data_IF_292860756624
#
_entry.id   IF_292860756624
#
_cell.length_a   1.000
_cell.length_b   1.000
_cell.length_c   1.000
_cell.angle_alpha   90.00
_cell.angle_beta   90.00
_cell.angle_gamma   90.00
#
_symmetry.space_group_name_H-M   'P 1'
#
loop_
_entity.id
_entity.type
_entity.pdbx_description
1 polymer ?
#
# COMPACT_ATOMS: atom_id res chain seq x y z
N UNK A 1 -13.32 24.44 -25.35
CA UNK A 1 -11.99 24.31 -24.93
C UNK A 1 -12.08 26.14 -24.47
N UNK A 2 -12.52 26.48 -23.11
CA UNK A 2 -12.36 27.05 -22.38
C UNK A 2 -13.41 27.16 -20.72
N UNK A 3 -13.51 26.63 -20.42
CA UNK A 3 -14.70 26.74 -18.86
C UNK A 3 -14.07 26.18 -17.64
N UNK A 4 -13.37 25.23 -17.51
CA UNK A 4 -12.63 24.31 -16.22
C UNK A 4 -11.58 24.77 -15.60
N UNK A 5 -11.17 25.81 -15.63
CA UNK A 5 -9.83 26.51 -14.98
C UNK A 5 -10.18 27.56 -14.07
N UNK A 6 -11.27 27.78 -14.30
CA UNK A 6 -11.70 29.29 -12.90
C UNK A 6 -12.22 28.62 -11.71
N UNK A 7 -12.78 27.41 -11.33
CA UNK A 7 -12.98 26.24 -9.61
C UNK A 7 -11.74 26.52 -9.28
N UNK A 8 -11.00 25.68 -10.01
CA UNK A 8 -9.69 24.92 -9.21
C UNK A 8 -8.50 26.41 -9.09
N UNK A 9 -8.21 27.21 -9.30
CA UNK A 9 -7.48 28.80 -9.01
C UNK A 9 -8.43 29.33 -7.94
N UNK A 10 -9.75 29.12 -7.44
CA UNK A 10 -10.24 29.15 -6.02
C UNK A 10 -9.83 28.62 -5.00
N UNK A 11 -9.68 27.07 -5.03
CA UNK A 11 -9.54 25.68 -4.36
C UNK A 11 -8.20 26.29 -3.86
N UNK A 12 -6.96 26.64 -4.80
CA UNK A 12 -5.33 26.87 -4.80
C UNK A 12 -5.39 27.80 -3.74
N UNK A 13 -5.92 28.98 -4.18
CA UNK A 13 -5.86 30.16 -3.19
C UNK A 13 -6.10 29.90 -1.70
N UNK A 14 -7.42 28.87 -1.87
CA UNK A 14 -8.06 29.23 -0.54
C UNK A 14 -7.36 28.12 0.66
N UNK A 15 -6.69 27.03 0.27
CA UNK A 15 -5.54 26.32 0.48
C UNK A 15 -4.52 26.72 0.68
N UNK A 16 -3.69 27.40 0.15
CA UNK A 16 -2.49 28.07 -0.01
C UNK A 16 -2.74 29.30 1.79
N UNK A 17 -4.06 30.05 1.16
CA UNK A 17 -4.24 30.54 2.65
C UNK A 17 -4.70 30.52 3.94
N UNK A 18 -5.08 29.18 4.03
CA UNK A 18 -5.94 28.17 5.15
C UNK A 18 -4.04 27.52 5.91
N UNK A 19 -3.19 27.09 4.83
CA UNK A 19 -2.09 26.96 5.47
C UNK A 19 -0.86 28.43 6.16
N UNK A 20 -1.13 29.01 5.22
CA UNK A 20 -0.32 30.15 5.83
C UNK A 20 -0.95 31.11 6.79
N UNK A 21 -2.22 30.77 6.97
CA UNK A 21 -2.86 31.27 8.35
C UNK A 21 -2.73 30.73 9.67
N UNK A 22 -2.93 29.00 9.12
CA UNK A 22 -2.49 27.77 10.26
C UNK A 22 -0.89 28.29 10.93
N UNK A 23 -0.54 28.59 9.74
CA UNK A 23 1.65 28.86 10.14
C UNK A 23 1.26 30.09 10.90
N UNK A 24 0.97 30.71 10.50
CA UNK A 24 0.58 32.54 10.71
C UNK A 24 0.08 32.45 12.84
N UNK A 25 -0.91 31.60 12.78
CA UNK A 25 -1.52 31.88 13.72
C UNK A 25 -0.23 30.60 15.15
N UNK A 26 0.47 29.81 14.09
CA UNK A 26 0.63 29.07 15.17
C UNK A 26 2.28 29.76 15.56
N UNK A 27 2.74 30.79 14.92
CA UNK A 27 4.11 31.65 14.49
C UNK A 27 4.27 32.56 15.33
N UNK A 28 2.62 33.51 15.62
CA UNK A 28 2.58 34.67 15.90
C UNK A 28 2.75 34.73 17.66
N UNK A 29 3.38 34.74 18.45
CA UNK A 29 4.01 34.94 19.70
C UNK A 29 5.09 36.10 19.74
N UNK A 30 5.52 36.65 18.85
CA UNK A 30 6.65 37.70 18.36
C UNK A 30 7.00 38.93 19.20
N UNK A 31 5.61 39.83 19.57
CA UNK A 31 5.49 41.43 19.40
C UNK A 31 6.27 41.57 21.00
N UNK A 32 5.73 40.94 22.04
CA UNK A 32 5.81 42.17 23.39
C UNK A 32 6.54 40.91 24.26
N UNK A 33 7.50 40.24 24.43
CA UNK A 33 8.32 40.17 25.92
C UNK A 33 10.09 39.96 25.66
N UNK A 34 10.95 40.83 26.62
CA UNK A 34 12.26 40.35 26.78
C UNK A 34 12.32 38.76 27.25
N UNK A 35 13.14 38.37 26.40
CA UNK A 35 13.70 36.75 26.64
C UNK A 35 13.31 35.33 27.66
N UNK A 36 12.51 35.87 28.54
CA UNK A 36 11.44 34.60 29.63
C UNK A 36 10.80 34.42 28.37
N UNK A 37 10.16 35.27 27.30
CA UNK A 37 8.70 34.98 26.63
C UNK A 37 8.95 34.29 25.36
N UNK A 38 9.90 34.10 25.17
CA UNK A 38 10.02 33.59 23.46
C UNK A 38 10.69 31.81 23.92
N UNK A 39 11.04 31.30 24.82
CA UNK A 39 11.08 30.30 25.30
C UNK A 39 9.40 29.35 25.50
N UNK A 40 8.53 30.66 26.51
CA UNK A 40 7.12 29.77 26.86
C UNK A 40 6.69 30.01 25.37
N UNK A 41 6.42 30.89 24.57
CA UNK A 41 6.00 31.81 22.99
C UNK A 41 6.22 30.27 22.61
N UNK A 42 7.31 29.74 22.62
CA UNK A 42 7.39 28.30 21.95
C UNK A 42 7.31 27.39 22.12
N UNK A 43 7.26 27.24 23.34
CA UNK A 43 6.52 25.91 23.96
C UNK A 43 4.96 26.21 23.70
N UNK A 44 4.13 26.87 23.26
CA UNK A 44 2.83 27.15 23.58
C UNK A 44 3.01 27.09 21.84
N UNK A 45 3.65 27.23 21.14
CA UNK A 45 3.27 27.53 19.84
C UNK A 45 3.59 25.57 19.35
N UNK A 46 4.35 24.83 20.20
CA UNK A 46 4.50 23.50 20.03
C UNK A 46 3.55 22.54 20.13
N UNK A 47 2.64 23.06 21.35
CA UNK A 47 1.56 22.32 21.82
C UNK A 47 0.39 22.77 21.11
N UNK A 48 0.06 24.25 20.37
CA UNK A 48 -0.50 24.03 18.86
C UNK A 48 -0.28 23.11 17.61
N UNK A 49 0.93 23.30 17.81
CA UNK A 49 1.04 22.10 16.67
C UNK A 49 0.80 20.77 16.79
N UNK A 50 0.74 19.73 17.80
CA UNK A 50 0.72 18.65 18.57
C UNK A 50 -0.92 18.50 18.26
N UNK A 51 -1.66 19.82 19.03
CA UNK A 51 -2.83 20.10 18.97
C UNK A 51 -3.90 20.11 17.54
N UNK A 52 -3.42 20.64 16.83
CA UNK A 52 -3.77 20.45 15.33
C UNK A 52 -3.38 19.47 15.03
N UNK A 53 -2.42 18.51 14.57
CA UNK A 53 -1.59 17.50 13.85
C UNK A 53 -2.60 15.98 14.42
N UNK A 54 -2.86 16.19 15.32
CA UNK A 54 -3.99 15.46 16.44
C UNK A 54 -5.52 15.36 15.84
N UNK A 55 -5.41 16.60 14.80
CA UNK A 55 -7.11 16.13 14.35
C UNK A 55 -7.06 16.32 12.53
N UNK A 56 -8.22 15.85 12.20
CA UNK A 56 -7.92 15.41 10.66
C UNK A 56 -8.15 16.71 9.96
N UNK A 57 -7.03 17.19 9.49
CA UNK A 57 -6.91 18.12 8.70
C UNK A 57 -6.95 17.75 7.13
N UNK A 58 -7.21 16.45 6.79
CA UNK A 58 -7.24 16.41 5.35
C UNK A 58 -6.46 16.75 4.36
N UNK A 59 -7.06 16.46 3.17
CA UNK A 59 -5.97 16.38 2.11
C UNK A 59 -6.28 18.45 1.07
N UNK A 60 -5.52 18.77 0.54
CA UNK A 60 -5.67 20.02 0.05
C UNK A 60 -4.61 19.60 -1.68
N UNK A 61 -5.51 19.71 -3.01
CA UNK A 61 -4.67 19.26 -4.19
C UNK A 61 -3.97 18.01 -3.96
N UNK A 62 -4.23 16.95 -3.40
CA UNK A 62 -4.07 15.66 -3.21
C UNK A 62 -2.16 15.98 -1.74
N UNK A 63 -1.81 17.13 -1.62
CA UNK A 63 -1.01 17.03 -0.50
C UNK A 63 -1.70 17.19 0.85
N UNK A 64 -1.14 16.50 1.89
CA UNK A 64 -1.26 16.08 2.99
C UNK A 64 -1.50 17.73 3.92
N UNK A 65 -2.30 18.32 4.34
CA UNK A 65 -2.39 19.32 5.51
C UNK A 65 -1.38 19.07 6.45
N UNK A 66 -1.81 18.29 6.97
CA UNK A 66 -0.79 18.22 8.35
C UNK A 66 0.70 17.94 8.28
N UNK A 67 1.27 17.58 7.13
CA UNK A 67 2.39 17.25 7.13
C UNK A 67 3.49 18.49 6.41
N UNK A 68 2.78 19.00 5.38
CA UNK A 68 2.74 20.31 5.62
C UNK A 68 3.43 21.77 6.47
N UNK A 69 2.47 21.28 7.21
CA UNK A 69 2.11 22.13 8.68
C UNK A 69 3.31 22.23 9.75
N UNK A 70 3.57 20.71 9.72
CA UNK A 70 4.56 20.11 10.46
C UNK A 70 6.07 20.44 9.91
N UNK A 71 5.94 20.38 8.91
CA UNK A 71 7.29 20.87 7.65
C UNK A 71 7.77 22.25 8.39
N UNK A 72 6.51 22.72 7.80
CA UNK A 72 6.73 24.65 7.18
C UNK A 72 7.31 25.20 8.98
N UNK A 73 6.86 24.51 10.03
CA UNK A 73 6.93 24.82 11.73
C UNK A 73 8.32 24.41 11.49
N UNK A 74 8.68 23.72 11.26
CA UNK A 74 9.98 22.80 11.58
C UNK A 74 11.12 23.72 11.16
N UNK A 75 11.13 23.90 9.68
CA UNK A 75 12.21 25.01 8.75
C UNK A 75 11.90 26.19 9.86
N UNK A 76 10.52 26.69 10.05
CA UNK A 76 10.43 28.34 10.65
C UNK A 76 11.53 28.03 12.22
N UNK A 77 11.06 27.33 12.91
CA UNK A 77 11.75 26.95 14.17
C UNK A 77 13.10 26.60 13.91
N UNK A 78 14.00 26.60 13.19
CA UNK A 78 15.09 25.78 12.26
C UNK A 78 15.60 25.03 13.43
N UNK A 79 14.61 23.87 13.68
CA UNK A 79 14.50 22.53 14.39
C UNK A 79 15.19 21.43 14.00
N UNK A 80 15.80 21.71 12.61
CA UNK A 80 16.88 20.56 12.29
C UNK A 80 18.61 21.44 12.25
N UNK A 81 18.70 22.73 12.69
CA UNK A 81 19.67 23.48 13.19
C UNK A 81 20.51 23.23 14.68
N UNK A 82 19.09 22.93 15.51
CA UNK A 82 19.30 22.87 17.04
C UNK A 82 19.72 21.81 17.71
N UNK A 83 20.86 21.57 18.51
CA UNK A 83 21.16 20.11 19.34
C UNK A 83 19.85 18.98 19.93
N UNK A 84 18.83 20.36 20.77
CA UNK A 84 18.03 19.69 21.52
C UNK A 84 16.66 20.33 21.33
N UNK A 85 15.87 19.61 20.21
CA UNK A 85 14.30 20.20 20.32
C UNK A 85 13.39 18.78 20.74
N UNK A 86 12.44 19.08 21.39
CA UNK A 86 11.30 18.36 21.54
C UNK A 86 10.09 18.06 21.12
N UNK A 87 10.29 19.03 19.98
CA UNK A 87 9.31 18.84 18.83
C UNK A 87 9.35 17.33 17.94
N UNK A 88 9.98 17.13 17.74
CA UNK A 88 10.50 15.93 17.13
C UNK A 88 9.69 14.83 18.01
N UNK A 89 9.91 14.93 18.91
CA UNK A 89 9.51 13.41 20.06
C UNK A 89 8.03 13.68 20.13
N UNK A 90 7.25 14.66 20.28
CA UNK A 90 6.08 15.26 20.40
C UNK A 90 5.42 15.26 18.94
N UNK A 91 5.74 15.58 18.02
CA UNK A 91 5.21 14.82 16.78
C UNK A 91 5.26 13.42 16.64
N UNK A 92 6.34 12.47 16.72
CA UNK A 92 6.00 11.27 17.19
C UNK A 92 5.57 10.72 17.96
N UNK A 93 5.17 10.89 19.24
CA UNK A 93 4.35 10.32 20.01
C UNK A 93 2.93 10.82 19.78
N UNK A 94 2.24 12.04 19.00
CA UNK A 94 1.42 12.28 18.63
C UNK A 94 1.40 11.31 17.27
N UNK A 95 1.51 10.65 16.68
CA UNK A 95 1.62 9.85 15.44
C UNK A 95 1.25 8.87 15.94
N UNK A 96 2.22 8.07 16.96
CA UNK A 96 2.35 6.90 17.68
C UNK A 96 0.76 7.10 18.27
N UNK A 97 0.05 7.53 18.95
CA UNK A 97 -1.04 7.95 19.62
C UNK A 97 -2.37 8.05 18.78
N UNK A 98 -1.71 8.16 17.71
CA UNK A 98 -3.06 8.15 17.19
C UNK A 98 -3.00 6.52 15.90
N UNK A 99 -2.06 6.39 15.77
CA UNK A 99 -1.91 4.67 15.27
C UNK A 99 -2.20 3.83 16.19
N UNK A 100 -2.23 3.71 17.69
CA UNK A 100 -2.91 3.42 18.35
C UNK A 100 -4.23 3.22 18.92
N UNK A 101 -4.72 4.29 18.79
CA UNK A 101 -6.03 4.45 18.93
C UNK A 101 -6.83 3.42 18.04
N UNK A 102 -5.99 3.30 16.58
CA UNK A 102 -6.70 2.18 15.59
C UNK A 102 -6.38 1.11 16.07
N UNK A 103 -5.26 0.59 17.27
CA UNK A 103 -4.90 -0.68 17.77
C UNK A 103 -5.74 -0.97 18.90
N UNK A 104 -6.17 -2.21 19.31
CA UNK A 104 -6.75 -2.80 20.45
C UNK A 104 -4.93 -3.26 20.97
N UNK A 105 -4.47 -1.99 22.20
CA UNK A 105 -3.42 -2.18 22.64
C UNK A 105 -2.13 -2.79 22.36
N UNK A 106 -0.96 -2.34 21.70
CA UNK A 106 0.24 -2.73 21.97
C UNK A 106 1.09 -1.73 20.66
N UNK A 107 2.20 -1.40 21.69
CA UNK A 107 3.88 -0.96 21.33
C UNK A 107 4.16 0.54 20.90
N UNK A 108 4.05 0.89 22.21
CA UNK A 108 5.10 2.54 22.28
C UNK A 108 6.16 1.64 22.17
N UNK A 109 6.57 0.76 22.90
CA UNK A 109 7.96 -0.17 23.25
C UNK A 109 8.95 -0.18 22.12
N UNK A 110 8.91 -0.56 20.73
CA UNK A 110 9.69 -0.50 20.09
C UNK A 110 10.42 0.39 18.94
N UNK A 111 9.85 1.70 19.37
CA UNK A 111 10.97 2.69 19.11
C UNK A 111 11.22 3.58 19.93
N UNK A 112 11.57 3.26 21.43
CA UNK A 112 12.34 3.65 22.31
C UNK A 112 14.11 2.86 22.22
N UNK A 113 14.75 3.51 21.99
CA UNK A 113 16.02 3.57 22.67
C UNK A 113 17.34 3.89 21.40
N UNK A 114 17.76 4.97 21.69
CA UNK A 114 18.93 5.40 21.43
C UNK A 114 19.50 7.07 22.40
N UNK A 115 18.82 7.45 23.22
CA UNK A 115 19.44 8.39 23.81
C UNK A 115 21.06 8.50 24.43
N UNK A 116 21.61 8.71 22.91
CA UNK A 116 23.07 9.28 22.92
C UNK A 116 23.53 10.27 22.69
N UNK A 117 23.28 11.67 23.24
CA UNK A 117 24.01 12.81 22.86
C UNK A 117 24.35 13.10 21.20
N UNK A 118 23.49 13.04 20.42
CA UNK A 118 23.37 12.98 18.97
C UNK A 118 23.27 14.70 18.38
N UNK A 119 24.38 14.57 17.40
CA UNK A 119 24.62 15.77 17.19
C UNK A 119 23.65 16.04 15.91
N UNK A 120 22.42 17.60 15.97
CA UNK A 120 21.72 17.54 15.13
C UNK A 120 21.21 17.32 14.05
N UNK A 121 22.21 16.94 13.16
CA UNK A 121 22.47 16.41 11.83
C UNK A 121 21.74 14.78 11.92
N UNK A 122 21.54 14.09 13.24
CA UNK A 122 21.49 12.81 13.50
C UNK A 122 20.26 12.16 13.92
N UNK A 123 19.83 13.73 14.74
CA UNK A 123 18.57 13.82 14.88
C UNK A 123 17.41 14.05 14.11
N UNK A 124 17.42 14.70 13.67
CA UNK A 124 16.98 14.67 12.11
C UNK A 124 16.84 13.44 11.17
N UNK A 125 17.95 12.38 11.14
CA UNK A 125 17.99 11.23 10.53
C UNK A 125 17.03 10.06 11.73
N UNK A 126 17.13 10.59 12.33
CA UNK A 126 16.42 9.19 13.64
C UNK A 126 14.67 10.04 13.68
N UNK A 127 14.37 10.92 13.70
CA UNK A 127 12.80 11.49 13.15
C UNK A 127 12.74 10.56 12.07
N UNK A 128 13.01 11.09 10.60
CA UNK A 128 12.79 10.65 9.34
C UNK A 128 12.60 8.70 9.36
N UNK A 129 13.37 8.04 10.31
CA UNK A 129 13.79 6.73 10.31
C UNK A 129 12.21 6.36 10.80
N UNK A 130 11.95 7.15 12.50
CA UNK A 130 10.50 6.72 12.68
C UNK A 130 9.81 7.09 11.82
N UNK A 131 9.36 8.20 10.93
CA UNK A 131 8.90 8.26 10.34
C UNK A 131 7.98 6.90 9.21
N UNK A 132 9.08 6.41 8.81
CA UNK A 132 9.16 5.17 7.74
C UNK A 132 8.67 4.39 8.63
N UNK A 133 9.23 4.13 9.92
CA UNK A 133 8.67 2.70 10.73
C UNK A 133 7.48 3.14 10.69
N UNK A 134 6.36 4.20 11.24
CA UNK A 134 5.14 4.39 11.48
C UNK A 134 4.19 3.79 9.53
N UNK A 135 5.35 4.50 8.58
CA UNK A 135 4.34 4.36 7.02
C UNK A 135 4.92 2.28 6.94
N UNK A 136 5.85 1.91 7.62
CA UNK A 136 5.63 0.26 7.21
C UNK A 136 5.05 0.01 7.88
N UNK A 137 4.67 0.09 9.27
CA UNK A 137 3.70 -0.38 10.21
C UNK A 137 2.21 -0.04 9.51
N UNK A 138 1.91 1.03 9.16
CA UNK A 138 0.42 1.46 8.54
C UNK A 138 0.38 0.43 7.13
N UNK A 139 1.25 0.24 6.55
CA UNK A 139 1.29 -0.42 5.25
C UNK A 139 0.89 -1.81 5.45
N UNK A 140 2.07 -2.16 6.66
CA UNK A 140 1.83 -3.95 7.20
C UNK A 140 -0.04 -3.96 7.84
N UNK A 141 -0.24 -3.10 8.44
CA UNK A 141 -1.71 -3.50 9.25
C UNK A 141 -2.61 -3.47 8.00
N UNK A 142 -2.67 -2.26 6.97
CA UNK A 142 -3.64 -2.06 5.95
C UNK A 142 -3.65 -3.92 5.43
N UNK A 143 -2.21 -3.95 4.71
CA UNK A 143 -2.20 -5.38 4.20
C UNK A 143 -2.82 -6.64 4.99
N UNK A 144 -2.24 -6.38 6.13
CA UNK A 144 -2.61 -7.88 7.06
C UNK A 144 -3.92 -7.92 7.29
N UNK A 145 -4.94 -6.17 7.25
CA UNK A 145 -6.56 -6.93 7.75
C UNK A 145 -7.00 -6.92 6.66
N UNK A 146 -6.73 -6.80 5.04
CA UNK A 146 -7.13 -7.15 3.61
C UNK A 146 -6.89 -8.44 3.85
N UNK A 147 -5.87 -9.05 3.90
CA UNK A 147 -5.59 -10.31 3.76
C UNK A 147 -6.45 -11.66 4.83
N UNK A 148 -6.44 -10.47 6.03
CA UNK A 148 -7.44 -11.63 6.99
C UNK A 148 -8.73 -11.65 6.25
N UNK A 149 -9.35 -10.43 5.67
CA UNK A 149 -10.93 -10.63 5.48
C UNK A 149 -10.64 -11.30 4.07
N UNK A 150 -9.82 -11.48 2.68
CA UNK A 150 -10.09 -11.47 1.58
C UNK A 150 -9.76 -13.57 1.53
N UNK A 151 -8.96 -14.15 2.46
CA UNK A 151 -8.02 -15.14 2.12
C UNK A 151 -9.17 -16.48 2.80
N UNK A 152 -9.78 -16.45 3.54
CA UNK A 152 -10.55 -17.23 3.80
C UNK A 152 -12.15 -17.47 2.52
N UNK A 153 -12.31 -16.17 2.01
CA UNK A 153 -13.61 -16.04 1.16
C UNK A 153 -13.15 -16.60 0.18
N UNK A 154 -11.94 -16.59 -0.64
CA UNK A 154 -10.72 -17.12 -1.67
C UNK A 154 -11.15 -18.67 -1.38
N UNK A 155 -10.42 -19.10 -0.24
CA UNK A 155 -10.43 -20.27 0.06
C UNK A 155 -11.73 -21.51 -0.35
N UNK A 156 -13.22 -20.42 -0.19
CA UNK A 156 -14.21 -20.92 -0.09
C UNK A 156 -15.08 -21.11 -1.94
N UNK A 157 -14.18 -19.99 -2.81
CA UNK A 157 -14.71 -19.52 -3.66
C UNK A 157 -13.84 -20.67 -4.26
N UNK A 158 -12.85 -21.03 -4.30
CA UNK A 158 -11.85 -21.95 -4.80
C UNK A 158 -12.78 -23.52 -4.65
N UNK A 159 -13.29 -23.81 -3.44
CA UNK A 159 -13.76 -25.01 -3.00
C UNK A 159 -14.89 -25.09 -3.64
N UNK A 160 -15.53 -24.21 -4.03
CA UNK A 160 -16.98 -24.07 -4.36
C UNK A 160 -17.43 -24.89 -5.86
N UNK A 161 -16.01 -24.00 -6.63
CA UNK A 161 -15.73 -24.37 -7.94
C UNK A 161 -15.55 -25.87 -8.08
N UNK A 162 -14.94 -26.26 -7.13
CA UNK A 162 -14.33 -27.99 -7.45
C UNK A 162 -15.69 -28.72 -6.80
N UNK A 163 -16.35 -28.42 -6.22
CA UNK A 163 -17.37 -29.00 -6.21
C UNK A 163 -18.49 -28.90 -6.86
N UNK A 164 -19.11 -27.87 -7.19
CA UNK A 164 -20.09 -27.84 -8.94
C UNK A 164 -19.68 -28.72 -10.00
N UNK A 165 -18.51 -28.93 -9.79
CA UNK A 165 -18.00 -29.95 -10.92
C UNK A 165 -19.30 -31.39 -11.02
N UNK A 166 -19.93 -31.96 -10.13
CA UNK A 166 -20.40 -33.08 -10.12
C UNK A 166 -21.20 -32.95 -9.75
N UNK A 167 -22.57 -31.72 -10.09
CA UNK A 167 -23.95 -31.07 -9.23
C UNK A 167 -24.41 -30.40 -10.00
N UNK A 168 -26.20 -30.59 -10.35
CA UNK A 168 -26.55 -29.89 -11.42
C UNK A 168 -26.83 -28.55 -10.52
N UNK A 169 -26.61 -27.25 -11.06
CA UNK A 169 -26.35 -25.79 -10.91
C UNK A 169 -27.72 -25.42 -9.88
N UNK A 170 -27.58 -25.30 -8.99
CA UNK A 170 -28.61 -24.28 -7.92
C UNK A 170 -27.65 -23.21 -6.76
N UNK A 171 -27.72 -22.36 -7.30
CA UNK A 171 -27.21 -21.16 -6.57
C UNK A 171 -25.98 -20.71 -6.74
N UNK A 172 -25.75 -19.56 -7.07
CA UNK A 172 -24.86 -18.70 -8.34
C UNK A 172 -23.84 -18.46 -6.84
N UNK A 173 -22.46 -19.05 -7.66
CA UNK A 173 -20.80 -19.24 -7.26
C UNK A 173 -20.50 -17.42 -6.92
N UNK A 174 -21.77 -16.52 -6.92
CA UNK A 174 -22.11 -15.18 -6.62
C UNK A 174 -21.65 -14.61 -5.07
N UNK A 175 -21.74 -15.18 -4.64
CA UNK A 175 -22.00 -14.17 -3.14
C UNK A 175 -20.62 -14.27 -2.43
N UNK A 176 -20.10 -15.20 -2.54
CA UNK A 176 -18.16 -14.84 -1.86
C UNK A 176 -17.48 -14.25 -2.99
N UNK A 177 -17.63 -14.19 -4.03
CA UNK A 177 -17.04 -13.20 -4.68
C UNK A 177 -17.63 -12.01 -4.64
N UNK A 178 -18.47 -11.81 -4.23
CA UNK A 178 -19.74 -9.90 -4.66
C UNK A 178 -18.70 -9.71 -3.24
N UNK A 179 -18.79 -10.25 -1.97
CA UNK A 179 -18.20 -9.96 -1.02
C UNK A 179 -16.85 -9.26 -0.85
N UNK A 180 -15.62 -10.52 -1.80
CA UNK A 180 -14.33 -9.86 -1.89
C UNK A 180 -14.44 -8.34 -2.44
N UNK A 181 -15.50 -8.49 -3.64
CA UNK A 181 -15.18 -7.61 -4.62
C UNK A 181 -15.51 -6.25 -3.46
N UNK A 182 -16.62 -5.94 -2.90
CA UNK A 182 -16.96 -4.95 -1.97
C UNK A 182 -16.38 -4.74 -1.51
N UNK A 183 -15.45 -5.89 -0.33
CA UNK A 183 -14.24 -5.41 0.69
C UNK A 183 -12.75 -4.94 -0.10
N UNK A 184 -12.57 -5.04 -1.53
CA UNK A 184 -11.22 -4.86 -1.80
C UNK A 184 -11.67 -3.03 -2.47
N UNK A 185 -13.38 -2.98 -2.67
CA UNK A 185 -13.42 -1.67 -3.31
C UNK A 185 -13.91 -0.72 -2.18
N UNK A 186 -13.91 -1.14 -1.15
CA UNK A 186 -13.93 -0.38 0.05
C UNK A 186 -12.19 -0.05 0.47
N UNK A 187 -11.63 -1.37 0.57
CA UNK A 187 -10.40 -0.93 0.76
C UNK A 187 -9.31 0.35 -0.79
N UNK A 188 -9.83 0.24 -1.73
CA UNK A 188 -9.81 0.91 -2.41
C UNK A 188 -9.97 2.53 -2.93
N UNK A 189 -11.40 2.51 -1.96
CA UNK A 189 -11.83 4.19 -2.05
C UNK A 189 -11.33 4.81 -0.58
N UNK A 190 -10.94 3.55 0.18
CA UNK A 190 -10.35 4.17 1.36
C UNK A 190 -8.79 4.91 1.24
N UNK A 191 -8.03 4.23 0.38
CA UNK A 191 -6.69 4.27 -0.12
C UNK A 191 -6.85 5.65 -1.45
N UNK A 192 -7.84 5.87 -2.27
CA UNK A 192 -8.45 6.41 -3.23
C UNK A 192 -8.42 8.12 -2.59
N UNK A 193 -9.48 8.25 -1.28
CA UNK A 193 -9.67 9.27 -0.64
C UNK A 193 -8.13 9.77 0.27
N UNK A 194 -7.56 9.20 0.53
CA UNK A 194 -6.35 9.91 0.62
C UNK A 194 -4.74 10.05 -0.17
N UNK A 195 -5.30 9.80 -0.79
CA UNK A 195 -4.52 9.62 -2.73
C UNK A 195 -2.91 8.84 -2.56
N UNK A 196 -3.22 7.58 -1.72
CA UNK A 196 -2.12 6.53 -1.56
C UNK A 196 -2.74 5.17 -2.61
N UNK A 197 -3.81 5.31 -3.12
CA UNK A 197 -4.28 4.35 -4.59
C UNK A 197 -2.93 4.74 -5.91
N UNK A 198 -2.59 3.22 -6.40
CA UNK A 198 -1.88 3.44 -7.54
C UNK A 198 -2.44 2.50 -8.72
N UNK A 199 -2.26 2.05 -9.61
CA UNK A 199 -2.79 1.05 -10.23
C UNK A 199 -2.50 -0.29 -10.05
N UNK A 200 -3.55 -1.40 -9.41
CA UNK A 200 -3.07 -2.60 -9.10
C UNK A 200 -3.45 -3.31 -10.48
N UNK A 201 -3.21 -2.83 -11.30
CA UNK A 201 -3.25 -4.09 -12.56
C UNK A 201 -2.38 -4.51 -12.62
N UNK A 202 -1.18 -4.28 -12.54
CA UNK A 202 0.23 -4.42 -12.59
C UNK A 202 -0.02 -5.64 -11.49
N UNK A 203 -0.02 -6.17 -10.15
CA UNK A 203 0.05 -6.29 -9.12
C UNK A 203 -0.91 -8.07 -9.77
N UNK A 204 -1.96 -7.76 -10.33
CA UNK A 204 -2.97 -9.39 -10.72
C UNK A 204 -1.77 -9.28 -11.77
N UNK A 205 -0.86 -9.30 -12.44
CA UNK A 205 -0.50 -10.13 -13.62
C UNK A 205 -0.07 -11.64 -13.92
N UNK A 206 -0.10 -11.86 -12.61
CA UNK A 206 0.54 -13.57 -12.62
C UNK A 206 -0.71 -14.25 -13.27
N UNK A 207 -2.09 -13.39 -12.57
CA UNK A 207 -3.52 -14.23 -12.22
C UNK A 207 -4.18 -13.70 -13.68
N UNK A 208 -3.89 -12.74 -14.45
CA UNK A 208 -4.36 -12.23 -15.40
C UNK A 208 -3.79 -13.26 -16.32
N UNK A 209 -2.37 -13.35 -16.44
CA UNK A 209 -1.74 -14.20 -17.26
C UNK A 209 -1.96 -15.74 -17.32
N UNK A 210 -2.88 -16.08 -15.93
CA UNK A 210 -3.08 -17.26 -15.76
C UNK A 210 -4.50 -17.55 -16.75
N UNK A 211 -5.48 -16.76 -16.04
CA UNK A 211 -6.80 -16.56 -16.69
C UNK A 211 -6.39 -16.38 -18.61
N UNK A 212 -5.93 -15.53 -18.53
CA UNK A 212 -5.54 -15.13 -20.22
C UNK A 212 -5.00 -16.94 -21.02
N UNK A 213 -4.33 -17.56 -20.30
CA UNK A 213 -3.62 -18.73 -20.92
C UNK A 213 -5.07 -19.66 -21.26
N UNK A 214 -5.63 -19.62 -19.61
CA UNK A 214 -6.98 -20.54 -20.13
C UNK A 214 -7.93 -20.15 -21.69
N UNK A 215 -7.63 -19.03 -21.81
CA UNK A 215 -8.95 -19.46 -22.96
C UNK A 215 -8.00 -18.42 -24.34
N UNK A 216 -7.02 -18.89 -24.13
CA UNK A 216 -6.57 -18.79 -25.81
C UNK A 216 -7.06 -19.17 -27.18
N UNK A 217 -7.17 -18.76 -28.14
CA UNK A 217 -7.54 -19.14 -29.08
C UNK A 217 -6.81 -20.05 -29.84
N UNK A 218 -7.28 -21.03 -30.55
CA UNK A 218 -6.20 -22.06 -30.90
C UNK A 218 -5.33 -22.76 -30.32
N UNK A 219 -5.20 -22.77 -28.69
CA UNK A 219 -4.29 -23.21 -28.02
C UNK A 219 -3.09 -24.45 -27.80
N UNK A 220 -4.03 -25.16 -28.78
CA UNK A 220 -3.48 -26.60 -29.06
C UNK A 220 -2.21 -26.43 -30.03
N UNK A 221 -2.39 -25.43 -30.98
CA UNK A 221 -1.09 -24.96 -32.01
C UNK A 221 -0.52 -24.38 -31.90
N UNK A 222 -0.51 -23.69 -30.48
CA UNK A 222 0.63 -22.43 -30.00
C UNK A 222 2.19 -23.58 -29.43
N UNK A 223 3.25 -22.70 -30.23
CA UNK A 223 4.01 -23.20 -29.75
C UNK A 223 5.10 -22.68 -28.24
N UNK A 224 5.69 -23.48 -27.33
CA UNK A 224 5.83 -23.00 -26.20
C UNK A 224 6.74 -21.64 -26.04
N UNK A 225 7.32 -21.35 -27.30
CA UNK A 225 7.84 -19.77 -27.08
C UNK A 225 7.18 -18.85 -27.56
N UNK A 226 5.83 -19.02 -28.18
CA UNK A 226 5.15 -18.36 -28.18
C UNK A 226 3.77 -18.14 -27.24
N UNK A 227 4.05 -19.19 -25.92
CA UNK A 227 2.87 -19.39 -24.65
C UNK A 227 4.27 -18.39 -23.84
N UNK A 228 5.04 -18.90 -24.15
CA UNK A 228 6.16 -18.06 -22.75
C UNK A 228 6.64 -16.69 -23.26
N UNK A 229 6.50 -16.03 -24.33
CA UNK A 229 6.75 -14.84 -24.90
C UNK A 229 5.83 -13.68 -25.24
N UNK A 230 4.96 -14.19 -25.35
CA UNK A 230 3.76 -13.48 -26.15
C UNK A 230 2.53 -13.50 -25.19
N UNK A 231 2.39 -14.68 -24.96
CA UNK A 231 0.87 -14.64 -23.74
C UNK A 231 1.24 -14.52 -22.29
N UNK A 232 2.20 -15.21 -21.51
CA UNK A 232 2.62 -15.29 -20.10
C UNK A 232 3.88 -14.94 -19.66
N UNK A 233 4.46 -14.00 -20.42
CA UNK A 233 5.68 -13.69 -19.81
C UNK A 233 6.29 -13.51 -18.53
N UNK A 234 5.17 -13.43 -17.52
CA UNK A 234 5.74 -13.31 -15.96
C UNK A 234 5.12 -14.71 -15.43
N UNK A 235 4.70 -16.07 -16.05
CA UNK A 235 4.51 -17.31 -15.56
C UNK A 235 5.74 -18.25 -16.04
N UNK A 236 6.29 -18.59 -14.86
CA UNK A 236 7.00 -19.71 -14.93
C UNK A 236 6.68 -20.83 -15.46
N UNK A 237 7.88 -21.53 -16.77
CA UNK A 237 7.59 -22.97 -17.18
C UNK A 237 6.73 -23.96 -16.43
N UNK A 238 7.39 -23.74 -15.00
CA UNK A 238 6.24 -25.03 -13.87
C UNK A 238 5.09 -24.73 -13.21
N UNK A 239 4.43 -22.84 -13.66
CA UNK A 239 3.17 -22.83 -13.29
C UNK A 239 2.43 -23.03 -14.53
N UNK A 240 2.58 -22.75 -15.58
CA UNK A 240 2.27 -22.67 -17.15
C UNK A 240 2.03 -24.39 -17.14
N UNK A 241 3.05 -25.51 -16.63
CA UNK A 241 2.98 -27.09 -16.81
C UNK A 241 1.60 -27.02 -15.73
N UNK A 242 1.96 -27.04 -14.60
CA UNK A 242 0.67 -27.37 -13.85
C UNK A 242 -0.47 -27.00 -14.44
N UNK A 243 -0.32 -25.31 -14.93
CA UNK A 243 -2.08 -24.96 -15.08
C UNK A 243 -2.27 -26.00 -16.31
N UNK A 244 -1.43 -26.23 -16.87
CA UNK A 244 -1.79 -27.20 -18.09
C UNK A 244 -2.35 -28.59 -17.87
N UNK A 245 -2.01 -28.89 -16.94
CA UNK A 245 -2.43 -30.23 -16.54
C UNK A 245 -3.43 -30.38 -15.70
N UNK A 246 -3.40 -29.23 -15.03
CA UNK A 246 -4.77 -29.09 -14.14
C UNK A 246 -6.22 -28.60 -14.33
N UNK A 247 -6.33 -27.92 -15.37
CA UNK A 247 -7.57 -27.42 -16.36
C UNK A 247 -7.83 -28.48 -17.36
N UNK A 248 -9.06 -29.06 -17.41
CA UNK A 248 -9.70 -29.80 -18.21
C UNK A 248 -11.22 -29.34 -18.71
N UNK A 249 -11.80 -29.04 -19.73
CA UNK A 249 -12.81 -28.28 -19.67
C UNK A 249 -13.98 -29.17 -20.86
N UNK A 250 -14.72 -30.26 -20.12
CA UNK A 250 -15.03 -31.14 -20.32
C UNK A 250 -16.67 -30.55 -21.78
N UNK A 251 -17.14 -29.66 -20.93
CA UNK A 251 -18.39 -28.75 -21.46
C UNK A 251 -18.49 -28.10 -22.78
N UNK A 252 -16.90 -27.45 -22.76
CA UNK A 252 -16.31 -26.83 -24.19
C UNK A 252 -15.76 -27.11 -25.23
N UNK A 253 -14.69 -28.21 -24.63
CA UNK A 253 -14.32 -28.89 -25.90
C UNK A 253 -13.28 -27.96 -25.75
N UNK A 254 -12.51 -27.16 -25.21
CA UNK A 254 -11.43 -26.59 -25.13
C UNK A 254 -10.09 -27.49 -25.10
N UNK A 255 -9.45 -27.99 -26.18
CA UNK A 255 -8.68 -28.95 -26.37
C UNK A 255 -7.23 -27.89 -24.83
N UNK A 256 -5.99 -28.71 -24.43
CA UNK A 256 -5.25 -27.97 -23.59
C UNK A 256 -3.80 -27.51 -24.64
N UNK A 257 -2.67 -27.25 -24.36
CA UNK A 257 -1.87 -27.33 -24.93
C UNK A 257 -1.33 -28.69 -25.55
N UNK A 258 -0.69 -28.34 -26.74
CA UNK A 258 -0.21 -29.90 -27.29
C UNK A 258 0.98 -30.63 -26.61
N UNK A 259 0.96 -32.13 -27.02
CA UNK A 259 1.99 -32.97 -26.10
C UNK A 259 3.08 -32.74 -26.35
N UNK A 260 3.41 -32.20 -27.50
CA UNK A 260 5.04 -31.75 -27.64
C UNK A 260 5.33 -31.08 -26.55
N UNK A 261 4.16 -29.44 -27.03
CA UNK A 261 4.17 -28.46 -25.75
C UNK A 261 4.79 -28.68 -24.20
N UNK A 262 4.01 -30.18 -23.61
CA UNK A 262 3.97 -30.53 -22.55
C UNK A 262 5.22 -30.92 -22.23
N UNK A 263 5.87 -31.68 -22.90
CA UNK A 263 6.83 -32.88 -22.94
C UNK A 263 8.02 -31.45 -23.10
N UNK A 264 7.89 -30.52 -23.98
CA UNK A 264 9.09 -29.50 -23.72
C UNK A 264 9.07 -28.68 -22.56
N UNK A 265 7.88 -28.31 -21.96
CA UNK A 265 7.87 -28.31 -20.44
C UNK A 265 8.59 -29.19 -19.22
N UNK A 266 8.36 -30.25 -19.58
CA UNK A 266 9.03 -31.07 -18.74
C UNK A 266 10.31 -31.15 -19.13
N UNK A 267 11.03 -31.26 -19.81
CA UNK A 267 12.46 -31.40 -20.36
C UNK A 267 12.99 -29.98 -19.41
N UNK A 268 12.21 -28.56 -19.73
CA UNK A 268 12.86 -27.67 -19.36
C UNK A 268 13.04 -27.35 -17.96
N UNK A 269 12.10 -27.99 -17.28
CA UNK A 269 11.89 -28.19 -15.92
C UNK A 269 13.10 -29.29 -14.95
N UNK A 270 13.65 -30.51 -15.49
CA UNK A 270 14.45 -31.00 -15.28
C UNK A 270 16.23 -30.66 -15.37
N UNK A 271 16.54 -29.68 -16.35
CA UNK A 271 17.06 -28.60 -16.74
C UNK A 271 17.54 -27.33 -15.72
N UNK A 272 16.53 -27.10 -14.79
CA UNK A 272 16.40 -25.80 -14.08
C UNK A 272 16.54 -26.19 -12.72
N UNK A 273 16.81 -27.44 -12.38
CA UNK A 273 16.87 -28.34 -11.29
C UNK A 273 17.81 -27.85 -10.16
N UNK A 274 18.90 -27.17 -10.86
CA UNK A 274 20.70 -26.66 -10.15
C UNK A 274 20.04 -25.36 -9.48
N UNK A 275 19.05 -24.21 -9.73
CA UNK A 275 18.62 -23.59 -9.26
C UNK A 275 17.90 -23.16 -7.94
N UNK A 276 18.02 -23.06 -6.70
CA UNK A 276 17.16 -23.28 -5.30
C UNK A 276 15.64 -22.34 -5.54
N UNK A 277 15.67 -21.45 -6.04
CA UNK A 277 14.45 -20.09 -6.40
C UNK A 277 13.90 -20.89 -7.54
N UNK A 278 14.03 -21.26 -8.21
CA UNK A 278 13.25 -21.86 -9.30
C UNK A 278 12.61 -22.97 -8.62
N UNK A 279 12.68 -23.68 -7.18
CA UNK A 279 12.03 -25.03 -7.10
C UNK A 279 10.40 -24.33 -6.50
N UNK A 280 9.99 -23.17 -6.34
CA UNK A 280 8.77 -22.89 -5.90
C UNK A 280 7.67 -22.52 -6.80
N UNK A 281 6.17 -23.39 -7.40
CA UNK A 281 5.69 -23.24 -8.33
C UNK A 281 4.22 -21.68 -7.83
N UNK A 282 4.58 -21.94 -6.26
CA UNK A 282 3.61 -21.10 -5.56
C UNK A 282 4.65 -19.32 -5.43
N UNK A 283 3.69 -18.47 -5.66
CA UNK A 283 4.28 -17.00 -5.52
C UNK A 283 5.02 -16.76 -4.52
N UNK A 284 5.78 -16.09 -4.23
CA UNK A 284 6.04 -15.92 -2.74
C UNK A 284 5.47 -14.94 -2.34
N UNK A 285 5.05 -15.17 -0.86
CA UNK A 285 4.70 -14.03 -0.02
C UNK A 285 5.30 -13.16 0.43
N UNK A 286 5.56 -11.98 -0.36
CA UNK A 286 6.46 -11.09 -0.17
C UNK A 286 6.03 -9.86 1.25
N UNK A 287 5.90 -10.92 2.50
CA UNK A 287 6.07 -10.54 3.68
C UNK A 287 7.01 -10.44 4.06
N UNK A 288 7.68 -9.30 3.56
CA UNK A 288 8.90 -8.49 4.25
C UNK A 288 7.87 -7.17 5.03
#
# INVERSE_FOLDING_TARGET
MAARDTGELRQLKDSRKTIEEATQVIVMVKDDAENASEVEALKKNQELLVKCISQNLGYVEGKPVAACLIYKCLIHWRSFEIEETKIFDLIVQAIASAIEGCMRGALVSSLDRQERKVVPKHRAVLFMQQLIGFLEKIYGMIRDNLKREISPLLVLCIQEARTKRNAVPQQPLTDHWQIIVERLSSYLNLMKANNYAGSAWDELRHIRQSVGFLFIHQKPKKTLDEITREVCPVLSIRQLYRISLMYWDDKYGTHSVSSDVVANMKVMMTEDSNNAVSRSFLLDDDSR
#
